data_IF_060543626444
#
_entry.id   IF_060543626444
#
_cell.length_a   1.000
_cell.length_b   1.000
_cell.length_c   1.000
_cell.angle_alpha   90.00
_cell.angle_beta   90.00
_cell.angle_gamma   90.00
#
_symmetry.space_group_name_H-M   'P 1'
#
loop_
_entity.id
_entity.type
_entity.pdbx_description
1 polymer ?
#
# COMPACT_ATOMS: atom_id res chain seq x y z
N UNK A 1 -8.71 14.41 -8.59
CA UNK A 1 -9.26 13.58 -7.72
C UNK A 1 -7.86 13.92 -6.87
N UNK A 2 -8.58 14.29 -5.15
CA UNK A 2 -7.47 14.71 -4.15
C UNK A 2 -7.42 13.65 -3.67
N UNK A 3 -5.46 13.35 -3.16
CA UNK A 3 -5.45 12.22 -1.90
C UNK A 3 -6.14 11.61 -1.19
N UNK A 4 -6.89 12.33 -0.43
CA UNK A 4 -8.09 11.94 0.59
C UNK A 4 -9.28 10.91 -0.38
N UNK A 5 -9.16 11.33 -1.14
CA UNK A 5 -10.37 10.75 -1.99
C UNK A 5 -9.55 9.31 -2.68
N UNK A 6 -8.13 9.16 -3.08
CA UNK A 6 -7.70 8.29 -3.47
C UNK A 6 -7.43 7.19 -2.58
N UNK A 7 -7.41 7.65 -1.37
CA UNK A 7 -7.16 7.07 0.01
C UNK A 7 -8.05 6.22 0.51
N UNK A 8 -9.26 7.20 0.64
CA UNK A 8 -10.33 6.07 0.76
C UNK A 8 -11.07 5.12 -0.15
N UNK A 9 -10.76 5.40 -1.25
CA UNK A 9 -11.40 4.74 -3.06
C UNK A 9 -10.39 3.20 -2.75
N UNK A 10 -9.16 3.42 -1.84
CA UNK A 10 -8.64 2.54 -1.92
C UNK A 10 -8.28 1.33 -1.01
N UNK A 11 -8.90 2.20 0.26
CA UNK A 11 -9.27 1.55 1.21
C UNK A 11 -10.25 0.90 1.26
N UNK A 12 -12.20 1.34 0.32
CA UNK A 12 -12.89 0.26 0.29
C UNK A 12 -12.73 -0.79 -1.18
N UNK A 13 -11.39 -0.39 -2.37
CA UNK A 13 -11.31 -1.52 -2.91
C UNK A 13 -10.49 -2.75 -2.03
N UNK A 14 -9.71 -2.22 -0.88
CA UNK A 14 -9.35 -3.57 -0.17
C UNK A 14 -10.40 -4.15 0.30
N UNK A 15 -11.27 -3.15 1.00
CA UNK A 15 -11.78 -4.14 1.69
C UNK A 15 -13.20 -4.98 0.99
N UNK A 16 -13.46 -4.40 0.40
CA UNK A 16 -14.83 -5.02 -0.89
C UNK A 16 -13.79 -6.28 -1.37
N UNK A 17 -12.74 -6.50 -1.63
CA UNK A 17 -12.09 -7.52 -1.87
C UNK A 17 -11.39 -8.48 -1.01
N UNK A 18 -11.45 -8.06 0.60
CA UNK A 18 -11.37 -9.27 1.62
C UNK A 18 -9.97 -9.20 2.22
N UNK A 19 -9.43 -7.67 1.48
CA UNK A 19 -8.04 -7.62 2.49
C UNK A 19 -8.68 -7.68 3.65
N UNK A 20 -7.70 -8.11 4.79
CA UNK A 20 -7.04 -8.18 6.29
C UNK A 20 -6.62 -7.07 6.53
N UNK A 21 -6.83 -6.85 7.78
CA UNK A 21 -6.27 -5.50 8.85
C UNK A 21 -5.45 -4.68 8.25
N UNK A 22 -7.00 -3.72 7.39
CA UNK A 22 -6.20 -2.44 7.05
C UNK A 22 -5.90 -1.48 7.49
N UNK A 23 -4.40 -0.47 7.34
CA UNK A 23 -4.31 0.13 8.67
C UNK A 23 -3.79 1.33 7.56
N UNK A 24 -4.58 2.52 7.94
CA UNK A 24 -3.71 3.72 7.00
C UNK A 24 -2.98 4.35 7.97
N UNK A 25 -1.95 4.57 7.52
CA UNK A 25 -1.05 5.56 8.47
C UNK A 25 -0.92 7.25 7.64
N UNK A 26 -1.59 8.38 8.15
CA UNK A 26 -1.08 9.66 7.87
C UNK A 26 0.59 9.88 8.12
N UNK A 27 1.00 10.20 6.44
CA UNK A 27 2.23 10.55 7.10
C UNK A 27 2.80 11.98 6.35
N UNK A 28 1.85 13.42 6.00
CA UNK A 28 1.73 14.56 5.67
C UNK A 28 2.65 15.14 6.52
N UNK A 29 2.96 15.12 7.59
CA UNK A 29 3.96 15.55 8.77
C UNK A 29 5.67 14.78 9.31
N UNK A 30 5.60 13.52 8.26
CA UNK A 30 6.29 12.21 8.44
C UNK A 30 7.33 11.76 7.67
N UNK A 31 6.68 12.02 6.27
CA UNK A 31 7.70 11.84 5.24
C UNK A 31 6.86 13.02 4.12
N UNK A 32 7.96 13.12 3.04
CA UNK A 32 7.63 13.92 1.84
C UNK A 32 7.47 13.06 0.26
N UNK A 33 7.62 11.49 0.94
CA UNK A 33 7.71 10.28 -0.35
C UNK A 33 5.93 10.41 -0.75
N UNK A 34 4.80 10.19 0.29
CA UNK A 34 3.92 10.18 0.11
C UNK A 34 2.78 10.71 1.36
N UNK A 35 1.98 11.27 1.12
CA UNK A 35 0.67 11.83 2.09
C UNK A 35 0.24 10.39 2.87
N UNK A 36 0.10 9.59 2.63
CA UNK A 36 -0.60 8.05 2.98
C UNK A 36 0.01 6.86 2.90
N UNK A 37 0.10 6.17 3.89
CA UNK A 37 0.47 4.74 3.80
C UNK A 37 -0.45 3.47 4.06
N UNK A 38 -1.21 3.04 3.01
CA UNK A 38 -2.11 1.92 3.57
C UNK A 38 -1.20 0.49 3.53
N UNK A 39 -1.23 -0.57 4.38
CA UNK A 39 -0.88 -1.54 4.49
C UNK A 39 -2.21 -2.33 5.45
N UNK A 40 -2.19 -3.45 4.34
CA UNK A 40 -3.40 -5.00 4.54
C UNK A 40 -2.64 -6.17 4.26
N UNK A 41 -3.30 -6.94 4.50
CA UNK A 41 -2.91 -8.73 4.07
C UNK A 41 -3.75 -9.30 3.50
N UNK A 42 -3.45 -9.77 2.88
CA UNK A 42 -4.24 -11.13 1.95
C UNK A 42 -3.77 -12.48 2.53
N UNK A 43 -5.21 -13.14 2.15
CA UNK A 43 -4.89 -14.46 3.03
C UNK A 43 -3.97 -15.20 2.34
N UNK A 44 -3.37 -15.54 1.00
CA UNK A 44 -2.83 -16.02 0.21
C UNK A 44 -1.81 -15.66 -0.71
N UNK A 45 -0.85 -16.30 -1.41
CA UNK A 45 -0.12 -15.47 -2.69
C UNK A 45 -0.81 -15.25 -3.81
N UNK A 46 -1.94 -16.11 -3.79
CA UNK A 46 -2.97 -15.59 -4.83
C UNK A 46 -3.94 -14.46 -4.77
N UNK A 47 -4.30 -14.43 -3.46
CA UNK A 47 -4.87 -13.28 -2.85
C UNK A 47 -4.30 -11.91 -2.88
N UNK A 48 -3.18 -12.09 -2.68
CA UNK A 48 -2.15 -10.66 -2.89
C UNK A 48 -1.67 -10.34 -4.29
N UNK A 49 -1.88 -11.18 -4.97
CA UNK A 49 -1.70 -11.01 -6.25
C UNK A 49 -2.80 -10.65 -7.03
N UNK A 50 -4.29 -11.00 -6.47
CA UNK A 50 -5.57 -10.63 -7.06
C UNK A 50 -5.78 -9.43 -6.52
N UNK A 51 -5.72 -8.74 -5.35
CA UNK A 51 -5.76 -7.51 -4.81
C UNK A 51 -4.72 -6.40 -5.49
N UNK A 52 -3.86 -6.68 -5.89
CA UNK A 52 -2.77 -5.84 -6.14
C UNK A 52 -3.03 -5.43 -7.94
N UNK A 53 -3.52 -6.65 -8.45
CA UNK A 53 -4.36 -6.45 -9.29
C UNK A 53 -5.32 -5.59 -9.78
N UNK A 54 -6.20 -5.91 -8.77
CA UNK A 54 -7.67 -5.35 -9.00
C UNK A 54 -7.25 -3.86 -8.35
N UNK A 55 -6.70 -3.62 -7.55
CA UNK A 55 -6.47 -2.62 -7.26
C UNK A 55 -5.91 -1.35 -8.54
N UNK A 56 -4.97 -1.79 -8.98
CA UNK A 56 -4.25 -0.75 -9.96
C UNK A 56 -5.60 -0.67 -11.19
N UNK A 57 -6.25 -1.90 -11.70
CA UNK A 57 -7.71 -1.77 -12.87
C UNK A 57 -8.95 -0.40 -12.00
N UNK A 58 -8.95 -0.85 -10.89
CA UNK A 58 -10.15 0.06 -10.27
C UNK A 58 -9.95 1.75 -10.36
N UNK A 59 -8.10 1.58 -10.02
CA UNK A 59 -7.94 2.93 -9.79
C UNK A 59 -7.51 3.38 -11.33
N UNK A 60 -7.24 2.81 -12.16
CA UNK A 60 -7.22 3.35 -13.75
C UNK A 60 -8.44 3.88 -13.91
N UNK A 61 -9.35 2.92 -13.46
CA UNK A 61 -10.81 3.53 -14.16
C UNK A 61 -11.44 4.43 -13.33
N UNK A 62 -10.76 5.06 -12.49
CA UNK A 62 -11.03 6.11 -12.05
C UNK A 62 -9.79 7.39 -12.06
N UNK A 63 -8.99 7.11 -13.40
CA UNK A 63 -8.48 8.16 -13.64
C UNK A 63 -6.84 8.06 -13.56
N UNK A 64 -6.76 7.34 -12.71
CA UNK A 64 -5.76 7.11 -12.32
C UNK A 64 -4.64 6.11 -13.19
N UNK A 65 -4.13 6.54 -13.86
CA UNK A 65 -3.49 5.82 -15.06
C UNK A 65 -1.82 5.03 -14.84
N UNK A 66 -1.49 5.98 -13.80
CA UNK A 66 -0.12 5.97 -13.34
C UNK A 66 -0.04 5.18 -12.77
N UNK A 67 -0.32 4.31 -12.04
CA UNK A 67 -0.32 3.72 -10.86
C UNK A 67 0.70 2.64 -11.42
N UNK A 68 1.64 2.38 -10.47
CA UNK A 68 2.67 1.09 -10.15
C UNK A 68 2.24 -0.26 -9.44
N UNK A 69 3.20 -1.13 -9.85
CA UNK A 69 3.23 -2.22 -9.21
C UNK A 69 4.27 -2.85 -8.56
N UNK A 70 4.66 -3.33 -7.57
CA UNK A 70 6.44 -3.91 -7.70
C UNK A 70 5.93 -5.26 -6.51
N UNK A 71 6.88 -5.91 -6.64
CA UNK A 71 7.22 -7.32 -6.48
C UNK A 71 6.08 -8.52 -7.08
N UNK A 72 6.10 -8.11 -8.06
CA UNK A 72 5.62 -9.10 -9.19
C UNK A 72 6.07 -10.51 -9.00
N UNK A 73 7.01 -10.55 -8.19
CA UNK A 73 8.23 -11.57 -8.44
C UNK A 73 8.02 -12.37 -6.86
N UNK A 74 6.99 -11.36 -5.75
CA UNK A 74 6.79 -11.85 -4.14
C UNK A 74 5.83 -12.30 -4.20
N UNK A 75 5.82 -13.59 -3.58
CA UNK A 75 4.95 -14.67 -3.31
C UNK A 75 4.33 -13.71 -1.76
N UNK A 76 5.12 -13.11 -1.25
CA UNK A 76 4.64 -12.29 0.15
C UNK A 76 4.29 -10.96 0.40
N UNK A 77 4.55 -10.44 -0.99
CA UNK A 77 4.26 -8.49 -0.56
C UNK A 77 4.51 -8.10 -1.93
N UNK A 78 3.88 -7.07 -1.97
CA UNK A 78 3.01 -6.53 -3.07
C UNK A 78 3.03 -4.91 -2.82
N UNK A 79 3.17 -4.56 -3.58
CA UNK A 79 3.43 -3.04 -3.48
C UNK A 79 2.94 -1.99 -4.45
N UNK A 80 1.71 -1.47 -4.47
CA UNK A 80 0.91 -0.28 -5.48
C UNK A 80 1.43 0.92 -5.00
N UNK A 81 2.08 2.06 -5.92
CA UNK A 81 2.46 3.20 -5.77
C UNK A 81 1.15 4.23 -6.77
N UNK A 82 0.21 5.17 -5.88
CA UNK A 82 -0.54 5.77 -6.37
C UNK A 82 -0.23 6.88 -6.01
N UNK A 83 0.41 7.74 -6.20
CA UNK A 83 0.86 8.88 -6.67
C UNK A 83 0.93 8.95 -5.36
N UNK A 84 0.64 10.04 -4.64
CA UNK A 84 0.83 10.28 -2.40
C UNK A 84 0.14 9.24 -1.85
N UNK A 85 -0.18 8.27 -2.64
CA UNK A 85 -0.87 6.78 -1.44
C UNK A 85 -0.27 5.97 -1.60
N UNK A 86 0.83 5.45 -0.74
CA UNK A 86 1.24 3.95 -1.14
C UNK A 86 0.89 2.85 -0.05
N UNK A 87 0.84 1.66 -1.00
CA UNK A 87 0.35 0.44 -0.63
C UNK A 87 0.56 -0.54 -0.62
N UNK A 88 0.74 -1.14 0.54
CA UNK A 88 1.95 -2.27 0.93
C UNK A 88 0.82 -3.54 1.25
N UNK A 89 0.82 -4.68 0.53
CA UNK A 89 0.17 -5.92 1.24
C UNK A 89 1.19 -7.09 1.16
N UNK A 90 0.75 -7.64 2.65
CA UNK A 90 1.00 -8.75 2.52
C UNK A 90 1.07 -9.63 3.26
N UNK A 91 1.83 -11.26 2.95
CA UNK A 91 1.13 -12.09 3.62
C UNK A 91 0.75 -11.99 4.92
N UNK A 92 -0.07 -12.28 5.97
CA UNK A 92 0.10 -11.99 7.52
C UNK A 92 1.58 -12.39 8.25
N UNK A 93 2.30 -13.50 7.94
CA UNK A 93 3.56 -13.73 8.52
C UNK A 93 4.59 -13.22 8.17
N UNK A 94 4.58 -12.34 7.12
CA UNK A 94 5.73 -11.29 6.66
C UNK A 94 5.50 -9.59 6.98
N UNK A 95 4.20 -9.54 7.51
CA UNK A 95 3.18 -8.56 7.81
C UNK A 95 4.35 -7.92 8.89
N UNK A 96 4.13 -8.91 10.16
CA UNK A 96 4.14 -8.98 11.51
C UNK A 96 6.28 -9.00 11.53
N UNK A 97 6.64 -9.80 10.13
CA UNK A 97 8.10 -9.73 10.37
C UNK A 97 8.63 -7.80 9.78
N UNK A 98 7.83 -7.07 9.04
CA UNK A 98 7.95 -6.09 8.71
C UNK A 98 7.52 -5.06 9.49
N UNK A 99 6.55 -5.02 9.96
CA UNK A 99 6.56 -4.11 11.21
C UNK A 99 6.30 -2.46 10.46
N UNK A 100 5.91 -2.55 9.32
CA UNK A 100 5.75 -1.31 8.89
C UNK A 100 4.82 -0.24 9.35
N UNK A 101 3.91 -0.43 10.09
CA UNK A 101 2.87 0.10 10.73
C UNK A 101 3.57 0.84 11.90
N UNK A 102 4.24 0.66 12.52
CA UNK A 102 5.19 1.22 13.85
C UNK A 102 6.47 1.67 13.42
N UNK A 103 7.40 1.22 12.47
CA UNK A 103 8.29 1.90 11.45
C UNK A 103 7.72 3.73 11.34
N UNK A 104 6.78 3.34 10.71
CA UNK A 104 5.83 4.66 9.78
C UNK A 104 5.01 5.12 10.99
N UNK A 105 4.56 4.76 11.61
CA UNK A 105 4.26 5.65 12.63
C UNK A 105 5.26 6.61 13.72
N UNK A 106 6.05 6.30 13.63
CA UNK A 106 7.18 6.81 13.92
C UNK A 106 7.90 7.89 13.19
N UNK A 107 8.82 8.52 14.27
CA UNK A 107 9.60 9.82 13.35
C UNK A 107 10.59 9.16 12.55
N UNK A 108 11.43 8.47 11.32
CA UNK A 108 11.60 8.33 10.38
C UNK A 108 12.69 8.85 9.82
N UNK A 109 14.20 8.59 10.14
CA UNK A 109 15.11 9.25 8.84
C UNK A 109 14.67 9.01 7.24
N UNK A 110 15.33 9.72 6.66
CA UNK A 110 14.70 9.79 5.45
C UNK A 110 15.22 9.14 4.40
N UNK A 111 16.79 8.41 4.79
CA UNK A 111 17.23 7.18 3.90
C UNK A 111 16.20 5.93 3.94
N UNK A 112 15.65 5.42 5.50
CA UNK A 112 14.97 4.72 5.51
C UNK A 112 13.38 4.53 4.64
N UNK A 113 12.90 5.40 4.88
CA UNK A 113 11.66 5.63 4.17
C UNK A 113 12.06 5.45 2.27
N UNK A 114 12.90 5.54 1.79
CA UNK A 114 13.51 5.82 0.46
C UNK A 114 13.74 4.97 0.50
N UNK A 115 14.19 3.69 1.00
CA UNK A 115 14.37 2.11 1.06
C UNK A 115 13.49 1.26 0.97
N UNK A 116 12.28 1.69 1.57
CA UNK A 116 11.02 1.12 1.69
C UNK A 116 10.06 1.67 0.43
N UNK A 117 10.68 2.90 -0.20
CA UNK A 117 9.75 3.15 -1.21
C UNK A 117 10.28 2.67 -2.74
N UNK A 118 11.36 2.26 -2.30
CA UNK A 118 12.08 1.13 -3.60
C UNK A 118 11.65 -0.35 -4.05
N UNK A 119 11.01 -0.89 -2.66
CA UNK A 119 10.87 -1.89 -2.85
C UNK A 119 9.11 -2.11 -2.74
#
# INVERSE_FOLDING_TARGET
>A
MEVIEIKNNIEKILDNNKAQNITTIDLKNKSYIADYMIVASGTSSRHLQSLSEILVSELKKLGLNNCRMEGKDSSDWKLVDAYDVIVHIFHPEKREFYNLEKMWSEEIPKEKAMIWKKY
#
